data_IF_325328145102
#
_entry.id   IF_325328145102
#
_cell.length_a   1.000
_cell.length_b   1.000
_cell.length_c   1.000
_cell.angle_alpha   90.00
_cell.angle_beta   90.00
_cell.angle_gamma   90.00
#
_symmetry.space_group_name_H-M   'P 1'
#
loop_
_entity.id
_entity.type
_entity.pdbx_description
1 polymer ?
#
# COMPACT_ATOMS: atom_id res chain seq x y z
N UNK A 1 52.72 -61.91 -14.12
CA UNK A 1 52.46 -61.30 -12.63
C UNK A 1 52.33 -59.70 -12.85
N UNK A 2 51.66 -58.80 -12.19
CA UNK A 2 51.21 -57.30 -13.02
C UNK A 2 50.75 -56.73 -14.15
N UNK A 3 49.22 -56.96 -13.94
CA UNK A 3 48.75 -55.83 -14.64
C UNK A 3 47.14 -55.86 -14.18
N UNK A 4 46.75 -56.81 -13.85
CA UNK A 4 45.02 -57.25 -13.15
C UNK A 4 44.43 -56.57 -11.92
N UNK A 5 45.14 -55.47 -11.47
CA UNK A 5 44.78 -54.98 -10.29
C UNK A 5 44.27 -53.12 -10.40
N UNK A 6 44.75 -52.40 -11.37
CA UNK A 6 44.28 -51.10 -12.32
C UNK A 6 42.46 -50.95 -12.65
N UNK A 7 41.66 -52.14 -13.18
CA UNK A 7 40.25 -51.61 -13.48
C UNK A 7 39.64 -51.76 -12.47
N UNK A 8 39.63 -52.04 -11.61
CA UNK A 8 38.17 -51.83 -10.63
C UNK A 8 37.81 -50.35 -9.89
N UNK A 9 39.15 -49.79 -9.70
CA UNK A 9 39.05 -48.79 -9.60
C UNK A 9 38.47 -47.33 -10.17
N UNK A 10 38.01 -47.59 -11.48
CA UNK A 10 37.67 -46.72 -12.45
C UNK A 10 36.57 -46.69 -12.72
N UNK A 11 35.62 -47.89 -11.88
CA UNK A 11 34.60 -48.06 -12.55
C UNK A 11 33.27 -47.29 -11.08
N UNK A 12 34.15 -47.29 -10.30
CA UNK A 12 33.24 -46.80 -9.15
C UNK A 12 33.51 -45.19 -8.93
N UNK A 13 33.99 -44.74 -9.49
CA UNK A 13 34.46 -43.12 -9.71
C UNK A 13 33.45 -42.26 -11.04
N UNK A 14 32.81 -43.81 -11.98
CA UNK A 14 31.84 -43.26 -13.14
C UNK A 14 30.43 -43.07 -12.87
N UNK A 15 30.09 -44.03 -11.64
CA UNK A 15 28.97 -43.78 -10.80
C UNK A 15 28.11 -42.96 -10.32
N UNK A 16 29.36 -42.51 -9.36
CA UNK A 16 29.20 -40.54 -8.54
C UNK A 16 29.57 -39.41 -9.45
N UNK A 17 29.53 -39.51 -10.55
CA UNK A 17 29.27 -38.60 -11.49
C UNK A 17 27.30 -38.35 -12.20
N UNK A 18 27.04 -39.46 -11.75
CA UNK A 18 26.09 -39.59 -12.49
C UNK A 18 24.89 -39.48 -11.27
N UNK A 19 25.76 -38.30 -10.65
CA UNK A 19 24.14 -37.49 -8.93
C UNK A 19 24.73 -36.39 -8.74
N UNK A 20 25.10 -35.20 -10.12
CA UNK A 20 24.92 -33.88 -9.95
C UNK A 20 23.67 -33.91 -9.78
N UNK A 21 22.97 -33.58 -8.43
CA UNK A 21 21.80 -33.08 -8.39
C UNK A 21 21.33 -31.85 -9.62
N UNK A 22 20.10 -32.12 -9.92
CA UNK A 22 19.34 -30.76 -10.34
C UNK A 22 19.26 -30.26 -9.71
N UNK A 23 19.52 -29.41 -9.34
CA UNK A 23 19.66 -27.69 -8.73
C UNK A 23 18.63 -27.58 -9.38
N UNK A 24 17.64 -26.90 -9.14
CA UNK A 24 16.72 -26.15 -10.11
C UNK A 24 17.22 -24.78 -10.55
N UNK A 25 17.83 -24.48 -11.33
CA UNK A 25 18.30 -23.71 -11.95
C UNK A 25 17.11 -22.54 -11.35
N UNK A 26 17.02 -21.39 -10.65
CA UNK A 26 15.86 -20.73 -10.14
C UNK A 26 16.34 -19.96 -11.26
N UNK A 27 15.37 -19.35 -12.38
CA UNK A 27 15.24 -18.34 -13.45
C UNK A 27 15.30 -17.14 -12.43
N UNK A 28 16.06 -16.67 -12.41
CA UNK A 28 16.20 -14.94 -11.75
C UNK A 28 15.37 -14.64 -13.07
N UNK A 29 14.18 -14.62 -12.72
CA UNK A 29 13.19 -13.58 -13.63
C UNK A 29 13.63 -12.27 -13.28
N UNK A 30 14.59 -11.56 -14.59
CA UNK A 30 14.81 -10.17 -14.91
C UNK A 30 14.00 -9.29 -14.66
N UNK A 31 13.97 -7.78 -13.80
CA UNK A 31 13.27 -7.05 -13.26
C UNK A 31 11.99 -6.62 -14.57
N UNK A 32 10.80 -6.32 -14.28
CA UNK A 32 10.54 -5.66 -15.74
C UNK A 32 11.21 -4.78 -16.54
N UNK A 33 11.07 -4.59 -18.19
CA UNK A 33 11.78 -3.40 -18.60
C UNK A 33 10.09 -2.06 -18.60
N UNK A 34 10.90 -1.20 -18.71
CA UNK A 34 9.99 0.20 -18.76
C UNK A 34 9.95 0.59 -20.45
N UNK A 35 8.93 0.41 -20.94
CA UNK A 35 8.40 0.31 -21.98
C UNK A 35 7.79 1.76 -22.55
N UNK A 36 8.13 2.43 -23.52
CA UNK A 36 7.40 3.60 -24.22
C UNK A 36 6.34 3.60 -24.62
N UNK A 37 5.65 2.98 -23.51
CA UNK A 37 4.01 2.68 -23.88
C UNK A 37 3.00 3.29 -22.73
N UNK A 38 1.77 4.35 -23.34
CA UNK A 38 1.03 5.23 -22.39
C UNK A 38 0.05 3.89 -21.75
N UNK A 39 0.02 3.91 -20.16
CA UNK A 39 -1.06 3.19 -19.46
C UNK A 39 -2.09 3.80 -18.69
N UNK A 40 -3.05 3.00 -18.80
CA UNK A 40 -4.11 3.74 -17.88
C UNK A 40 -4.11 3.36 -16.32
N UNK A 41 -4.37 4.19 -15.38
CA UNK A 41 -4.31 3.53 -14.49
C UNK A 41 -5.18 4.35 -13.53
N UNK A 42 -5.16 4.30 -12.18
CA UNK A 42 -6.10 4.63 -10.91
C UNK A 42 -4.84 4.67 -9.98
N UNK A 43 -5.45 5.50 -8.54
CA UNK A 43 -4.79 5.53 -7.70
C UNK A 43 -6.19 5.23 -6.78
N UNK A 44 -5.56 4.99 -5.37
CA UNK A 44 -6.66 4.11 -4.19
C UNK A 44 -6.04 4.41 -3.33
N UNK A 45 -6.61 4.85 -2.45
CA UNK A 45 -6.59 4.36 -0.71
C UNK A 45 -7.85 4.07 0.03
N UNK A 46 -7.92 4.53 1.83
CA UNK A 46 -8.77 4.17 2.66
C UNK A 46 -10.42 4.38 1.98
N UNK A 47 -10.11 5.38 1.01
CA UNK A 47 -11.43 6.19 0.77
C UNK A 47 -12.22 5.46 0.06
N UNK A 48 -11.96 4.54 -0.95
CA UNK A 48 -12.42 3.69 -1.80
C UNK A 48 -13.12 2.69 -1.13
N UNK A 49 -12.78 2.17 0.06
CA UNK A 49 -13.28 1.08 0.99
C UNK A 49 -12.47 -0.17 0.22
N UNK A 50 -13.63 -1.48 0.19
CA UNK A 50 -13.42 -2.46 -0.23
C UNK A 50 -13.66 -2.25 -1.94
N UNK A 51 -12.48 -2.35 -2.51
CA UNK A 51 -12.56 -2.53 -4.37
C UNK A 51 -12.70 -4.04 -4.74
N UNK A 52 -13.65 -4.25 -5.75
CA UNK A 52 -13.89 -5.37 -6.59
C UNK A 52 -12.83 -5.54 -7.41
N UNK A 53 -11.55 -5.69 -7.58
CA UNK A 53 -10.57 -5.79 -8.41
C UNK A 53 -10.25 -6.52 -9.59
N UNK A 54 -11.33 -7.67 -9.93
CA UNK A 54 -11.70 -8.52 -10.64
C UNK A 54 -12.77 -7.51 -12.08
N UNK A 55 -13.93 -6.54 -11.39
CA UNK A 55 -14.45 -5.85 -12.38
C UNK A 55 -13.72 -4.60 -12.30
N UNK A 56 -12.45 -3.95 -11.58
CA UNK A 56 -11.51 -3.03 -11.97
C UNK A 56 -10.71 -3.62 -13.15
N UNK A 57 -10.35 -4.89 -12.95
CA UNK A 57 -9.62 -5.12 -14.40
C UNK A 57 -10.10 -5.37 -15.67
N UNK A 58 -11.98 -5.38 -15.18
CA UNK A 58 -12.39 -5.83 -16.56
C UNK A 58 -12.44 -4.19 -17.17
N UNK A 59 -12.49 -3.51 -16.51
CA UNK A 59 -12.58 -2.10 -17.42
C UNK A 59 -11.39 -1.36 -18.05
N UNK A 60 -10.78 -2.04 -18.03
CA UNK A 60 -9.39 -1.59 -18.47
C UNK A 60 -8.38 -1.41 -18.00
N UNK A 61 -8.46 -1.00 -16.81
CA UNK A 61 -7.37 -0.62 -15.98
C UNK A 61 -6.11 -1.43 -16.22
N UNK A 62 -5.10 -0.92 -16.29
CA UNK A 62 -3.81 -1.75 -16.20
C UNK A 62 -2.59 -1.39 -15.00
N UNK A 63 -2.52 -0.01 -14.52
CA UNK A 63 -1.75 -0.07 -13.15
C UNK A 63 -2.85 0.41 -11.90
N UNK A 64 -2.44 0.24 -11.00
CA UNK A 64 -2.98 1.04 -9.60
C UNK A 64 -1.67 1.64 -8.74
N UNK A 65 -1.43 2.93 -8.39
CA UNK A 65 -0.96 3.15 -7.30
C UNK A 65 -1.69 3.56 -5.86
N UNK A 66 -1.18 2.83 -5.29
CA UNK A 66 -2.18 2.61 -3.80
C UNK A 66 -1.23 3.09 -2.90
N UNK A 67 -2.33 3.66 -1.76
CA UNK A 67 -1.30 4.36 -0.69
C UNK A 67 -1.36 3.18 0.65
N UNK A 68 0.07 3.22 0.82
CA UNK A 68 0.35 2.08 1.84
C UNK A 68 0.49 2.94 3.13
N UNK A 69 0.69 4.16 2.85
CA UNK A 69 0.82 5.06 4.67
C UNK A 69 0.49 6.49 4.42
N UNK A 70 0.37 6.98 5.03
CA UNK A 70 0.70 8.31 6.28
C UNK A 70 0.74 8.87 7.15
N UNK A 71 1.22 10.23 7.04
CA UNK A 71 1.46 10.99 8.82
C UNK A 71 0.13 11.82 9.05
N UNK A 72 -0.44 11.89 10.09
CA UNK A 72 -1.64 12.52 10.47
C UNK A 72 -1.50 14.00 10.38
N UNK A 73 -1.73 15.09 9.25
CA UNK A 73 -1.39 16.23 8.65
C UNK A 73 -1.33 17.42 10.21
N UNK A 74 -2.31 16.71 11.57
CA UNK A 74 -2.65 17.45 12.48
C UNK A 74 -1.36 17.37 13.33
N UNK A 75 -1.64 15.76 13.52
CA UNK A 75 -0.67 15.21 14.91
C UNK A 75 0.30 15.14 14.63
N UNK A 76 1.03 14.35 13.02
CA UNK A 76 2.02 13.55 12.74
C UNK A 76 2.31 12.31 13.01
N UNK A 77 1.06 11.49 13.41
CA UNK A 77 0.82 10.26 13.97
C UNK A 77 0.76 9.35 12.46
N UNK A 78 1.99 8.10 12.31
CA UNK A 78 2.41 7.63 11.52
C UNK A 78 1.68 6.53 11.18
N UNK A 79 0.86 6.06 10.30
CA UNK A 79 -0.51 5.25 10.21
C UNK A 79 -0.20 4.23 8.99
N UNK A 80 -0.27 3.58 9.24
CA UNK A 80 -0.88 2.22 7.72
C UNK A 80 -1.92 2.52 7.00
N UNK A 81 -2.00 2.43 5.43
CA UNK A 81 -3.39 2.44 4.73
C UNK A 81 -4.32 1.18 5.71
N UNK A 82 -5.28 1.21 5.95
CA UNK A 82 -6.35 0.02 6.36
C UNK A 82 -6.33 -0.71 5.07
N UNK A 83 -6.70 -0.74 3.44
CA UNK A 83 -6.61 -1.40 2.67
C UNK A 83 -5.59 -1.80 1.77
N UNK A 84 -4.42 -1.17 2.14
CA UNK A 84 -2.72 -1.06 1.75
C UNK A 84 -2.80 -2.56 1.38
N UNK A 85 -2.83 -3.40 2.30
CA UNK A 85 -2.06 -4.81 1.64
C UNK A 85 -3.52 -5.59 1.42
N UNK A 86 -4.59 -5.62 1.11
CA UNK A 86 -5.80 -5.96 0.31
C UNK A 86 -5.70 -5.49 -1.21
N UNK A 87 -5.09 -4.02 -1.14
CA UNK A 87 -5.50 -3.53 -2.34
C UNK A 87 -3.88 -4.20 -3.21
N UNK A 88 -2.75 -4.07 -2.75
CA UNK A 88 -1.60 -4.87 -3.34
C UNK A 88 -2.04 -6.24 -3.79
N UNK A 89 -2.69 -6.75 -2.71
CA UNK A 89 -2.73 -8.54 -2.85
C UNK A 89 -3.82 -8.73 -4.43
N UNK A 90 -4.95 -8.30 -4.19
CA UNK A 90 -5.76 -8.25 -5.05
C UNK A 90 -5.39 -7.96 -6.51
N UNK A 91 -5.08 -6.81 -6.51
CA UNK A 91 -4.72 -6.03 -7.67
C UNK A 91 -3.63 -6.51 -8.50
N UNK A 92 -3.07 -7.01 -7.57
CA UNK A 92 -1.71 -8.10 -8.11
C UNK A 92 -1.94 -9.32 -8.51
N UNK A 93 -3.21 -10.31 -7.74
CA UNK A 93 -4.20 -11.17 -8.46
C UNK A 93 -4.60 -11.53 -9.89
N UNK A 94 -4.95 -9.71 -10.08
CA UNK A 94 -5.97 -9.74 -11.55
C UNK A 94 -4.76 -9.40 -12.70
N UNK A 95 -3.71 -9.61 -12.20
CA UNK A 95 -2.59 -8.80 -12.86
C UNK A 95 -2.17 -7.37 -13.21
N UNK A 96 -3.09 -6.43 -12.56
CA UNK A 96 -2.78 -5.03 -12.71
C UNK A 96 -1.28 -5.11 -11.61
N UNK A 97 -0.60 -3.67 -12.56
CA UNK A 97 0.60 -3.55 -12.05
C UNK A 97 0.65 -2.54 -11.12
N UNK A 98 1.31 -2.80 -9.82
CA UNK A 98 1.16 -2.10 -8.76
C UNK A 98 2.26 -0.86 -8.48
N UNK A 99 2.31 0.39 -8.16
CA UNK A 99 3.33 1.32 -7.74
C UNK A 99 2.25 1.29 -5.97
N UNK A 100 3.00 2.29 -5.75
CA UNK A 100 2.68 2.67 -4.26
C UNK A 100 2.78 4.15 -4.16
N UNK A 101 2.42 4.99 -3.13
CA UNK A 101 2.67 6.07 -2.14
C UNK A 101 2.19 6.29 -0.71
N UNK A 102 3.03 7.29 -0.58
CA UNK A 102 2.77 7.69 0.53
C UNK A 102 2.61 9.07 1.25
N UNK A 103 1.77 9.46 1.57
CA UNK A 103 1.04 10.85 2.04
C UNK A 103 1.58 11.41 3.26
N UNK A 104 2.63 11.95 2.83
CA UNK A 104 3.82 12.45 4.10
C UNK A 104 3.42 14.01 4.22
N UNK A 105 3.44 14.03 5.75
CA UNK A 105 3.73 15.49 6.62
C UNK A 105 4.45 15.62 7.87
N UNK A 106 5.91 14.77 7.36
CA UNK A 106 6.94 15.36 7.71
C UNK A 106 7.12 16.62 8.21
N UNK A 107 7.76 16.52 9.10
CA UNK A 107 8.57 18.42 9.34
C UNK A 107 9.89 17.91 9.82
N UNK A 108 10.76 17.09 9.45
CA UNK A 108 12.09 16.99 9.34
C UNK A 108 12.51 16.01 9.33
N UNK A 109 14.09 15.73 8.70
CA UNK A 109 14.40 14.10 7.74
C UNK A 109 14.26 13.20 9.09
N UNK A 110 14.15 12.82 10.14
CA UNK A 110 13.60 11.44 11.02
C UNK A 110 12.35 11.02 10.40
N UNK A 111 11.50 12.05 10.14
CA UNK A 111 10.36 11.41 9.82
C UNK A 111 9.85 10.66 8.59
N UNK A 112 10.57 11.61 7.32
CA UNK A 112 10.58 11.33 6.35
C UNK A 112 11.36 9.92 6.06
N UNK A 113 12.43 9.89 6.98
CA UNK A 113 13.25 8.67 6.57
C UNK A 113 12.41 7.51 7.01
N UNK A 114 11.49 7.67 8.54
CA UNK A 114 10.44 6.63 9.28
C UNK A 114 9.35 6.74 8.29
N UNK A 115 8.51 7.68 7.40
CA UNK A 115 7.89 7.18 6.39
C UNK A 115 8.05 6.46 5.06
N UNK A 116 9.60 6.71 4.48
CA UNK A 116 9.76 5.83 3.43
C UNK A 116 10.34 4.34 3.65
N UNK A 117 11.11 4.23 4.96
CA UNK A 117 11.76 2.85 5.83
C UNK A 117 10.38 2.09 5.76
N UNK A 118 9.14 3.25 6.66
CA UNK A 118 7.70 2.23 6.83
C UNK A 118 7.34 1.34 5.44
N UNK A 119 7.11 2.68 4.14
CA UNK A 119 6.91 2.32 3.04
C UNK A 119 7.47 1.21 2.29
N UNK A 120 9.35 1.07 2.76
CA UNK A 120 9.81 -0.21 1.77
C UNK A 120 9.35 -1.15 2.40
N UNK A 121 8.97 -1.10 3.63
CA UNK A 121 9.37 -2.08 4.74
C UNK A 121 8.03 -2.98 4.13
N UNK A 122 6.96 -2.48 4.13
CA UNK A 122 5.73 -3.08 3.87
C UNK A 122 5.26 -3.58 2.15
N UNK A 123 6.22 -2.90 1.37
CA UNK A 123 6.02 -2.98 -0.39
C UNK A 123 7.44 -4.49 -0.44
N UNK A 124 8.17 -4.70 0.16
CA UNK A 124 9.51 -5.61 0.02
C UNK A 124 8.70 -7.07 0.16
N UNK A 125 7.45 -7.47 0.49
CA UNK A 125 6.45 -8.16 -0.34
C UNK A 125 5.52 -8.70 -0.99
N UNK A 126 5.52 -7.36 -1.44
CA UNK A 126 4.42 -7.69 -2.74
C UNK A 126 5.45 -7.19 -4.06
N UNK A 127 4.65 -7.44 -5.37
CA UNK A 127 4.82 -7.36 -6.62
C UNK A 127 4.97 -5.64 -7.46
N UNK A 128 5.50 -5.22 -6.65
CA UNK A 128 6.16 -3.53 -7.11
C UNK A 128 6.61 -3.22 -8.60
N UNK A 129 5.60 -3.23 -9.63
CA UNK A 129 6.01 -3.12 -10.51
C UNK A 129 6.40 -1.24 -11.22
N UNK A 130 5.14 -0.49 -10.89
CA UNK A 130 5.29 0.77 -10.61
C UNK A 130 6.09 1.82 -9.65
N UNK A 131 6.45 2.85 -10.01
CA UNK A 131 7.02 4.11 -8.72
C UNK A 131 6.51 3.95 -7.30
N UNK A 132 7.55 3.96 -6.74
CA UNK A 132 6.85 4.70 -5.40
C UNK A 132 7.03 6.03 -5.12
N UNK A 133 6.35 6.43 -4.66
CA UNK A 133 5.61 7.94 -4.82
C UNK A 133 5.75 8.59 -3.23
N UNK A 134 6.40 9.99 -3.53
CA UNK A 134 6.26 10.94 -2.42
C UNK A 134 5.05 11.64 -2.81
N UNK A 135 4.17 11.44 -1.44
CA UNK A 135 2.59 12.67 -2.06
C UNK A 135 2.78 13.62 -0.73
N UNK A 136 2.68 15.03 -0.90
CA UNK A 136 2.74 16.08 0.34
C UNK A 136 2.26 17.12 -0.50
N UNK A 137 0.65 17.07 0.05
CA UNK A 137 -0.18 18.30 -0.47
C UNK A 137 -0.83 18.64 0.74
N UNK A 138 -1.67 19.81 0.58
CA UNK A 138 -2.32 20.20 1.98
C UNK A 138 -1.46 21.11 2.98
N UNK A 139 -0.17 21.03 2.67
CA UNK A 139 0.80 22.16 3.21
C UNK A 139 0.40 23.61 3.39
N UNK A 140 -0.12 24.18 2.72
CA UNK A 140 -0.71 25.65 2.52
C UNK A 140 -1.80 25.76 3.35
N UNK A 141 -2.50 24.41 4.01
CA UNK A 141 -3.69 24.74 5.11
C UNK A 141 -2.97 25.15 6.46
N UNK A 142 -3.48 26.17 6.96
CA UNK A 142 -2.82 26.81 8.45
C UNK A 142 -2.60 25.70 9.62
N UNK A 143 -3.73 24.22 9.46
CA UNK A 143 -4.44 23.23 10.36
C UNK A 143 -2.41 22.43 10.44
N UNK A 144 -2.06 21.98 9.23
CA UNK A 144 -0.99 21.87 8.45
C UNK A 144 0.28 21.92 9.71
N UNK A 145 0.74 20.75 9.96
CA UNK A 145 1.91 20.96 10.87
C UNK A 145 3.36 21.59 9.43
N UNK A 146 2.78 21.24 8.21
CA UNK A 146 4.13 21.78 7.34
C UNK A 146 3.62 22.87 7.00
N UNK A 147 2.52 23.81 7.60
CA UNK A 147 2.51 25.07 7.26
C UNK A 147 3.30 26.14 7.61
N UNK A 148 4.30 26.45 8.26
CA UNK A 148 5.46 26.77 8.87
C UNK A 148 6.66 26.90 7.59
N UNK A 149 6.99 25.51 6.82
CA UNK A 149 7.65 25.00 6.14
C UNK A 149 8.08 25.81 5.39
N UNK A 150 9.25 26.25 5.05
CA UNK A 150 9.83 26.98 3.48
C UNK A 150 9.76 25.87 2.44
N UNK A 151 10.13 26.36 1.36
CA UNK A 151 10.10 25.38 0.12
C UNK A 151 11.38 24.45 0.02
N UNK A 152 12.09 24.94 0.64
CA UNK A 152 13.57 24.63 0.66
C UNK A 152 13.63 23.13 1.21
N UNK A 153 13.32 23.46 2.79
CA UNK A 153 12.82 22.59 3.63
C UNK A 153 12.00 21.34 3.41
N UNK A 154 10.69 21.68 2.91
CA UNK A 154 9.85 20.99 2.03
C UNK A 154 10.94 20.10 1.20
N UNK A 155 11.14 20.33 0.02
CA UNK A 155 11.85 19.53 -0.88
C UNK A 155 13.22 19.05 -0.42
N UNK A 156 13.88 19.04 0.76
CA UNK A 156 14.94 18.42 1.34
C UNK A 156 14.19 17.28 1.78
N UNK A 157 12.85 17.11 2.38
CA UNK A 157 12.39 15.93 3.18
C UNK A 157 11.86 15.32 2.31
N UNK A 158 11.20 15.77 1.07
CA UNK A 158 10.89 14.98 -0.31
C UNK A 158 12.01 14.24 -0.86
N UNK A 159 13.43 14.36 -0.92
CA UNK A 159 14.58 14.15 -1.48
C UNK A 159 14.96 13.02 -0.18
N UNK A 160 15.02 13.01 0.97
CA UNK A 160 15.03 12.34 1.92
C UNK A 160 14.18 10.76 1.53
N UNK A 161 13.04 11.28 1.48
CA UNK A 161 12.32 9.76 1.46
C UNK A 161 12.42 9.16 -0.41
N UNK A 162 12.40 10.13 -1.07
CA UNK A 162 12.44 9.54 -2.64
C UNK A 162 14.43 8.76 -2.96
N UNK A 163 15.10 9.14 -1.97
CA UNK A 163 16.39 8.76 -2.00
C UNK A 163 16.48 7.59 -1.51
N UNK A 164 16.35 7.06 -0.28
CA UNK A 164 15.72 6.05 0.54
C UNK A 164 15.00 4.97 -0.16
N UNK A 165 13.86 5.64 -1.20
CA UNK A 165 13.12 4.76 -1.65
C UNK A 165 13.79 3.85 -2.94
N UNK A 166 14.38 4.78 -3.46
CA UNK A 166 15.79 4.65 -4.36
C UNK A 166 16.82 3.84 -3.76
N UNK A 167 16.82 4.08 -3.13
CA UNK A 167 18.30 2.77 -1.86
C UNK A 167 17.72 1.67 -1.75
N UNK A 168 16.02 1.67 -1.57
CA UNK A 168 15.55 0.15 -1.55
C UNK A 168 15.01 -0.69 -2.70
N UNK A 169 15.90 -0.09 -3.72
CA UNK A 169 15.82 -0.29 -5.21
C UNK A 169 14.95 -0.42 -5.66
N UNK A 170 13.81 0.31 -5.00
CA UNK A 170 12.40 1.36 -5.92
C UNK A 170 13.15 2.18 -6.93
N UNK A 171 11.78 1.97 -8.02
CA UNK A 171 11.73 3.48 -8.71
C UNK A 171 11.12 4.65 -7.91
N UNK A 172 11.90 6.01 -7.24
CA UNK A 172 10.84 6.91 -6.76
C UNK A 172 10.40 7.79 -7.98
N UNK A 173 9.30 8.41 -6.80
CA UNK A 173 8.47 9.16 -7.68
C UNK A 173 8.37 10.45 -7.05
N UNK A 174 7.69 11.83 -7.22
CA UNK A 174 7.69 12.83 -6.85
C UNK A 174 5.93 13.12 -7.49
N UNK A 175 5.12 13.49 -6.66
CA UNK A 175 3.81 13.29 -6.52
C UNK A 175 3.68 14.72 -6.10
N UNK A 176 2.91 15.98 -7.48
CA UNK A 176 2.37 16.97 -6.78
C UNK A 176 1.50 18.01 -7.73
N UNK A 177 0.56 18.56 -6.98
CA UNK A 177 -0.48 19.17 -8.04
C UNK A 177 0.70 20.23 -8.73
N UNK A 178 0.27 20.45 -10.28
CA UNK A 178 0.72 21.19 -11.48
C UNK A 178 0.72 22.58 -10.59
N UNK A 179 -0.17 23.16 -10.09
CA UNK A 179 0.33 24.45 -9.53
C UNK A 179 1.34 25.14 -8.26
N UNK A 180 1.62 24.23 -7.75
CA UNK A 180 2.46 23.94 -6.48
C UNK A 180 3.96 23.57 -7.16
N UNK A 181 4.09 23.02 -8.48
CA UNK A 181 5.33 22.50 -9.15
C UNK A 181 5.35 23.75 -10.44
N UNK A 182 4.79 24.30 -10.97
CA UNK A 182 4.81 25.19 -12.08
C UNK A 182 5.58 26.52 -11.73
N UNK A 183 6.76 26.95 -12.38
CA UNK A 183 7.47 27.84 -12.11
C UNK A 183 8.34 27.60 -10.44
N UNK A 184 8.60 26.10 -10.55
CA UNK A 184 8.67 26.14 -8.99
C UNK A 184 8.54 26.80 -7.61
N UNK A 185 8.03 27.02 -7.58
CA UNK A 185 6.71 28.33 -7.09
C UNK A 185 6.79 27.55 -5.50
N UNK A 186 6.47 26.03 -5.61
CA UNK A 186 6.23 25.92 -3.72
C UNK A 186 7.62 24.61 -3.62
N UNK A 187 7.89 23.84 -4.80
CA UNK A 187 8.63 22.43 -4.49
C UNK A 187 9.89 23.63 -5.91
N UNK A 188 11.31 22.89 -5.08
CA UNK A 188 12.34 23.15 -6.24
C UNK A 188 12.68 22.02 -7.40
N UNK A 189 11.69 21.94 -8.52
CA UNK A 189 11.56 21.00 -9.59
C UNK A 189 13.59 21.31 -10.30
N UNK A 190 14.48 21.95 -9.69
CA UNK A 190 15.56 21.70 -10.78
C UNK A 190 15.79 20.84 -9.95
N UNK A 191 15.67 20.22 -8.18
CA UNK A 191 16.75 18.89 -7.59
C UNK A 191 15.47 17.98 -7.64
N UNK A 192 14.11 18.53 -7.51
CA UNK A 192 13.03 16.83 -7.62
C UNK A 192 12.73 16.55 -9.29
N UNK A 193 12.90 17.40 -10.36
CA UNK A 193 13.63 16.63 -11.65
C UNK A 193 14.46 15.08 -12.01
N UNK A 194 15.34 15.20 -10.99
CA UNK A 194 16.13 14.10 -10.67
C UNK A 194 15.02 12.55 -10.64
N UNK A 195 14.23 12.40 -10.14
CA UNK A 195 12.72 11.56 -10.00
C UNK A 195 11.76 11.47 -11.13
N UNK A 196 11.63 10.34 -11.28
CA UNK A 196 10.03 10.70 -12.07
C UNK A 196 8.77 11.50 -11.62
N UNK A 197 8.82 12.52 -12.30
CA UNK A 197 7.01 12.95 -11.77
C UNK A 197 5.44 12.71 -12.32
N UNK A 198 4.97 12.67 -11.32
CA UNK A 198 3.42 12.44 -10.92
C UNK A 198 2.60 13.76 -11.07
N UNK A 199 2.11 14.67 -12.28
CA UNK A 199 1.08 16.02 -12.49
C UNK A 199 0.05 15.93 -11.68
N UNK A 200 -0.36 16.27 -10.69
CA UNK A 200 -2.33 16.65 -11.06
C UNK A 200 -2.54 17.76 -11.36
N UNK A 201 -3.33 17.66 -12.28
CA UNK A 201 -4.34 18.57 -12.86
C UNK A 201 -5.37 17.81 -13.66
N UNK A 202 -6.65 18.67 -13.11
CA UNK A 202 -8.14 18.40 -13.27
C UNK A 202 -8.64 19.28 -14.42
N UNK A 203 -8.38 19.26 -16.23
CA UNK A 203 -9.18 19.76 -16.74
C UNK A 203 -10.72 20.00 -16.59
N UNK A 204 -11.30 20.84 -17.13
CA UNK A 204 -12.98 20.85 -17.42
C UNK A 204 -13.36 19.52 -17.72
N UNK A 205 -12.69 19.02 -18.48
CA UNK A 205 -13.07 17.88 -20.00
C UNK A 205 -11.74 16.96 -19.97
N UNK A 206 -11.73 16.09 -19.08
CA UNK A 206 -10.80 14.83 -18.65
C UNK A 206 -9.95 14.15 -19.95
N UNK A 207 -8.95 13.71 -19.36
CA UNK A 207 -8.71 12.55 -20.94
C UNK A 207 -9.68 11.87 -21.05
N UNK A 208 -10.01 11.34 -22.38
CA UNK A 208 -8.71 11.78 -23.35
C UNK A 208 -9.29 13.06 -23.95
N UNK A 209 -10.44 14.14 -23.90
CA UNK A 209 -11.03 15.50 -24.55
C UNK A 209 -9.88 15.79 -24.44
N UNK A 210 -9.22 16.24 -23.29
CA UNK A 210 -7.65 16.88 -23.14
C UNK A 210 -6.87 15.69 -23.15
N UNK A 211 -6.13 16.23 -23.86
CA UNK A 211 -4.66 14.92 -24.36
C UNK A 211 -3.68 14.95 -22.92
N UNK A 212 -3.49 16.05 -22.79
CA UNK A 212 -2.03 16.15 -22.18
C UNK A 212 -2.60 16.58 -20.92
N UNK A 213 -1.28 17.05 -20.01
CA UNK A 213 -1.53 17.46 -18.90
C UNK A 213 -0.46 19.25 -19.25
N UNK A 214 -1.24 20.12 -18.55
CA UNK A 214 -0.47 21.87 -18.83
C UNK A 214 0.73 22.00 -18.32
N UNK A 215 1.02 21.48 -16.76
CA UNK A 215 2.31 21.69 -16.42
C UNK A 215 3.98 21.42 -17.69
N UNK A 216 4.43 22.77 -17.32
CA UNK A 216 5.46 22.53 -18.60
C UNK A 216 6.87 21.94 -17.82
N UNK A 217 6.97 21.86 -17.14
CA UNK A 217 7.67 20.58 -16.45
C UNK A 217 8.05 18.94 -16.99
N UNK A 218 8.78 18.34 -17.14
CA UNK A 218 8.70 17.09 -17.24
C UNK A 218 8.33 16.39 -16.15
N UNK A 219 7.49 15.41 -17.38
CA UNK A 219 6.60 14.25 -15.67
C UNK A 219 6.23 13.34 -16.87
N UNK A 220 6.49 12.44 -15.74
CA UNK A 220 5.83 10.46 -16.40
C UNK A 220 4.57 9.95 -16.20
N UNK A 221 3.90 11.07 -15.16
CA UNK A 221 2.25 10.66 -15.11
C UNK A 221 1.09 11.92 -14.87
N UNK A 222 -0.01 11.53 -15.06
CA UNK A 222 -0.59 12.58 -14.91
C UNK A 222 -1.65 12.33 -14.34
N UNK A 223 -2.03 13.35 -13.23
CA UNK A 223 -3.65 12.54 -12.43
C UNK A 223 -4.59 13.63 -13.06
N UNK A 224 -5.82 12.84 -14.31
CA UNK A 224 -6.35 13.93 -15.00
C UNK A 224 -8.03 14.27 -14.49
N UNK A 225 -7.84 13.31 -13.76
CA UNK A 225 -9.42 13.74 -12.37
C UNK A 225 -9.34 12.77 -11.44
N UNK A 226 -10.27 13.17 -10.49
CA UNK A 226 -10.93 12.89 -9.13
C UNK A 226 -12.01 12.11 -9.17
N UNK A 227 -12.79 12.32 -9.91
CA UNK A 227 -14.27 12.33 -10.21
C UNK A 227 -14.61 11.28 -11.00
N UNK A 228 -14.02 10.27 -11.60
CA UNK A 228 -14.52 8.75 -12.33
C UNK A 228 -15.28 8.17 -11.39
N UNK A 229 -16.44 7.30 -12.13
CA UNK A 229 -16.92 6.09 -11.81
C UNK A 229 -16.11 5.40 -12.78
N UNK A 230 -16.22 3.71 -11.71
CA UNK A 230 -15.40 2.68 -12.14
C UNK A 230 -16.05 1.76 -11.73
N UNK A 231 -16.73 0.40 -12.51
CA UNK A 231 -17.08 -0.54 -11.67
C UNK A 231 -16.29 -1.38 -11.32
N UNK A 232 -16.98 -1.80 -9.68
CA UNK A 232 -15.88 -2.67 -8.60
C UNK A 232 -15.60 -1.11 -7.59
N UNK A 233 -15.42 0.11 -7.82
CA UNK A 233 -15.07 1.03 -6.33
C UNK A 233 -16.53 2.13 -6.98
N UNK A 234 -16.73 1.83 -5.23
CA UNK A 234 -17.49 2.98 -4.50
C UNK A 234 -17.11 4.00 -4.49
N UNK A 235 -18.25 4.93 -5.25
CA UNK A 235 -18.07 6.33 -5.49
C UNK A 235 -17.41 7.08 -6.04
N UNK A 236 -16.29 7.75 -6.34
CA UNK A 236 -15.07 8.30 -7.36
C UNK A 236 -13.78 7.52 -7.09
N UNK A 237 -13.23 7.98 -7.95
CA UNK A 237 -11.95 7.56 -7.98
C UNK A 237 -10.86 8.37 -8.75
N UNK A 238 -9.73 8.28 -8.78
CA UNK A 238 -8.60 9.53 -9.42
C UNK A 238 -8.47 8.63 -10.52
N UNK A 239 -8.34 9.07 -11.67
CA UNK A 239 -7.57 8.20 -12.70
C UNK A 239 -6.35 9.38 -13.29
N UNK A 240 -5.16 8.06 -14.04
CA UNK A 240 -3.96 8.46 -14.16
C UNK A 240 -3.77 8.14 -15.84
N UNK A 241 -2.74 8.59 -16.31
CA UNK A 241 -2.34 8.27 -17.31
C UNK A 241 -0.52 8.31 -17.26
N UNK A 242 -0.09 7.17 -17.53
CA UNK A 242 1.41 7.11 -17.55
C UNK A 242 1.59 7.53 -18.74
N UNK A 243 3.01 7.51 -19.13
CA UNK A 243 3.59 7.93 -19.99
C UNK A 243 4.25 6.77 -20.71
N UNK A 244 4.39 5.94 -19.72
CA UNK A 244 4.99 4.39 -19.99
C UNK A 244 4.28 3.19 -19.71
N UNK A 245 4.78 2.29 -19.46
CA UNK A 245 4.18 1.10 -19.28
C UNK A 245 5.83 0.09 -18.79
N UNK A 246 5.09 -1.59 -18.30
CA UNK A 246 5.92 -1.96 -17.83
C UNK A 246 5.26 -3.53 -18.89
N UNK A 247 6.83 -4.09 -19.59
CA UNK A 247 6.41 -5.70 -20.06
C UNK A 247 6.11 -6.89 -19.56
N UNK A 248 6.18 -6.21 -18.18
CA UNK A 248 6.09 -7.51 -17.44
C UNK A 248 5.67 -7.14 -15.66
N UNK A 249 5.19 -8.14 -14.98
CA UNK A 249 5.25 -7.69 -13.35
C UNK A 249 6.69 -8.10 -12.61
N UNK A 250 6.47 -7.47 -11.55
CA UNK A 250 8.12 -7.36 -10.93
C UNK A 250 8.30 -8.40 -9.90
N UNK A 251 9.00 -9.27 -9.55
CA UNK A 251 8.77 -9.80 -8.10
C UNK A 251 9.20 -9.15 -7.05
N UNK A 252 8.61 -10.12 -5.58
CA UNK A 252 8.58 -9.49 -4.93
C UNK A 252 10.22 -9.29 -4.17
N UNK A 253 10.46 -8.47 -3.42
CA UNK A 253 11.89 -8.17 -2.99
C UNK A 253 12.50 -9.21 -1.88
N UNK A 254 11.71 -9.22 -1.00
CA UNK A 254 11.04 -10.54 0.13
C UNK A 254 10.47 -11.77 -0.91
N UNK A 255 11.45 -12.82 -1.19
CA UNK A 255 10.84 -14.13 -1.57
C UNK A 255 9.85 -14.74 -0.79
N UNK A 256 9.61 -14.78 0.83
CA UNK A 256 8.65 -14.98 1.32
C UNK A 256 7.36 -14.83 1.12
N UNK A 257 7.42 -13.47 0.18
CA UNK A 257 5.80 -12.92 -0.09
C UNK A 257 4.70 -12.18 1.26
N UNK A 258 3.86 -11.94 0.46
CA UNK A 258 3.11 -11.14 1.31
C UNK A 258 2.02 -12.45 2.35
N UNK A 259 1.71 -12.56 3.73
CA UNK A 259 0.46 -13.18 4.07
C UNK A 259 -0.64 -13.10 3.26
N UNK A 260 -1.66 -13.90 2.96
CA UNK A 260 -2.95 -13.94 2.57
C UNK A 260 -3.77 -13.43 3.49
N UNK A 261 -4.52 -11.95 2.67
CA UNK A 261 -5.24 -11.39 3.55
C UNK A 261 -6.51 -11.42 2.78
N UNK A 262 -7.39 -11.77 3.70
CA UNK A 262 -8.91 -12.45 3.22
C UNK A 262 -9.98 -11.17 3.18
N UNK A 263 -10.88 -11.00 2.28
CA UNK A 263 -12.15 -9.79 1.92
C UNK A 263 -12.26 -9.58 3.65
N UNK A 264 -12.74 -10.64 4.55
CA UNK A 264 -12.85 -10.03 6.08
C UNK A 264 -11.71 -9.36 6.95
N UNK A 265 -10.38 -9.50 6.59
CA UNK A 265 -9.35 -9.15 7.10
C UNK A 265 -9.04 -7.56 6.64
N UNK A 266 -9.03 -7.77 5.39
CA UNK A 266 -9.04 -6.31 4.53
C UNK A 266 -10.09 -5.15 4.69
N UNK A 267 -11.23 -5.28 5.79
CA UNK A 267 -12.20 -4.69 6.07
C UNK A 267 -11.70 -3.53 7.61
N UNK A 268 -10.43 -3.53 7.52
CA UNK A 268 -9.68 -2.92 8.76
C UNK A 268 -10.03 -1.85 9.12
N UNK A 269 -11.11 -2.14 10.13
CA UNK A 269 -11.93 -1.15 11.25
C UNK A 269 -11.73 -0.01 11.56
N UNK A 270 -11.87 1.40 11.54
CA UNK A 270 -11.47 2.37 12.48
C UNK A 270 -11.44 2.62 13.17
N UNK A 271 -11.17 1.95 14.53
CA UNK A 271 -11.64 2.39 15.53
C UNK A 271 -11.56 3.87 16.54
N UNK A 272 -12.74 4.39 16.81
CA UNK A 272 -12.67 5.60 17.46
C UNK A 272 -12.50 4.82 19.21
N UNK A 273 -11.24 5.24 19.95
CA UNK A 273 -10.77 4.71 21.26
C UNK A 273 -11.83 5.46 22.03
N UNK A 274 -12.47 4.58 22.99
CA UNK A 274 -13.19 4.74 24.21
C UNK A 274 -12.49 3.39 25.39
N UNK A 275 -13.34 4.19 26.46
CA UNK A 275 -12.66 3.50 28.00
C UNK A 275 -14.31 3.51 28.24
N UNK A 276 -15.08 2.39 28.26
CA UNK A 276 -15.98 2.43 28.83
C UNK A 276 -16.30 0.94 28.96
N UNK A 277 -17.27 0.70 30.31
CA UNK A 277 -17.72 -0.84 30.71
C UNK A 277 -19.13 -0.95 30.36
N UNK A 278 -19.10 -1.99 29.23
CA UNK A 278 -20.48 -2.14 28.77
C UNK A 278 -20.42 -3.49 29.04
N UNK A 279 -21.80 -4.38 28.92
CA UNK A 279 -22.44 -5.12 28.45
C UNK A 279 -23.55 -5.80 27.60
N UNK A 280 -23.52 -7.05 27.46
CA UNK A 280 -24.48 -7.63 26.83
C UNK A 280 -25.80 -7.65 26.76
N UNK A 281 -26.63 -6.88 26.30
CA UNK A 281 -28.13 -7.08 25.56
C UNK A 281 -29.11 -8.11 25.12
N UNK A 282 -28.25 -9.40 24.93
CA UNK A 282 -28.43 -10.53 24.54
C UNK A 282 -27.65 -11.29 25.39
N UNK A 283 -28.67 -12.88 25.70
CA UNK A 283 -27.70 -14.21 26.13
C UNK A 283 -26.29 -14.10 24.86
N UNK A 284 -25.64 -15.11 24.97
CA UNK A 284 -24.63 -16.23 24.26
C UNK A 284 -24.07 -14.99 23.28
N UNK A 285 -23.44 -13.92 23.57
CA UNK A 285 -22.78 -13.08 23.15
C UNK A 285 -20.89 -13.60 22.98
N UNK A 286 -20.50 -14.01 21.35
CA UNK A 286 -19.12 -14.57 21.29
C UNK A 286 -18.46 -13.12 21.05
N UNK A 287 -17.40 -13.44 22.00
CA UNK A 287 -16.35 -12.78 21.55
C UNK A 287 -15.25 -13.39 20.90
N UNK A 288 -14.38 -12.47 19.92
CA UNK A 288 -13.78 -13.24 18.54
C UNK A 288 -12.37 -12.67 18.87
N UNK A 289 -11.11 -13.52 18.28
CA UNK A 289 -10.28 -12.88 17.70
C UNK A 289 -9.87 -11.51 16.88
N UNK A 290 -11.00 -11.64 15.72
CA UNK A 290 -10.82 -10.98 14.44
C UNK A 290 -12.59 -10.48 14.88
N UNK A 291 -12.81 -9.08 14.48
CA UNK A 291 -13.82 -8.39 14.62
C UNK A 291 -14.52 -9.07 12.81
N UNK A 292 -14.84 -9.90 13.00
CA UNK A 292 -15.53 -11.00 11.48
C UNK A 292 -16.19 -12.52 12.66
N UNK A 293 -17.41 -12.71 11.87
CA UNK A 293 -18.09 -14.18 11.81
C UNK A 293 -18.00 -14.78 11.13
N UNK A 294 -16.49 -14.93 10.11
CA UNK A 294 -16.46 -15.52 9.23
C UNK A 294 -15.71 -17.12 9.25
N UNK A 295 -15.46 -17.19 10.61
CA UNK A 295 -15.40 -18.71 11.04
C UNK A 295 -15.35 -18.66 12.57
N UNK A 296 -16.00 -19.78 12.66
CA UNK A 296 -15.95 -20.23 14.06
C UNK A 296 -15.10 -20.14 15.07
N UNK A 297 -13.90 -20.94 14.30
CA UNK A 297 -12.73 -21.08 15.18
C UNK A 297 -11.64 -19.56 15.65
N UNK A 298 -12.47 -18.44 15.03
CA UNK A 298 -12.25 -16.92 16.26
C UNK A 298 -12.94 -17.29 17.09
N UNK A 299 -14.52 -18.33 17.82
CA UNK A 299 -14.77 -17.54 18.97
C UNK A 299 -13.83 -18.17 20.39
N UNK A 300 -13.53 -17.02 21.09
CA UNK A 300 -12.82 -17.25 22.54
C UNK A 300 -14.16 -18.01 23.38
N UNK A 301 -14.77 -17.20 23.91
CA UNK A 301 -16.07 -17.28 24.81
C UNK A 301 -17.44 -16.85 24.83
N UNK A 302 -18.36 -17.11 24.89
CA UNK A 302 -19.46 -16.18 24.66
C UNK A 302 -19.75 -15.13 26.12
N UNK A 303 -20.35 -14.30 26.23
CA UNK A 303 -20.66 -13.70 27.77
C UNK A 303 -22.22 -13.14 27.70
N UNK A 304 -22.82 -13.14 28.71
CA UNK A 304 -24.28 -12.77 28.72
C UNK A 304 -24.39 -11.49 29.50
N UNK A 305 -25.85 -10.91 29.66
CA UNK A 305 -26.49 -9.97 30.17
C UNK A 305 -25.88 -9.84 31.43
N UNK A 306 -25.39 -8.86 32.20
CA UNK A 306 -24.52 -8.73 33.50
C UNK A 306 -23.60 -8.92 33.57
N UNK A 307 -22.77 -9.72 32.38
CA UNK A 307 -21.05 -9.82 32.41
C UNK A 307 -20.46 -8.59 32.16
N UNK A 308 -19.75 -7.81 32.56
CA UNK A 308 -19.18 -6.54 32.15
C UNK A 308 -17.72 -6.81 31.66
N UNK A 309 -17.49 -5.83 30.37
CA UNK A 309 -16.09 -6.04 29.96
C UNK A 309 -15.64 -4.57 29.27
N UNK A 310 -14.34 -4.17 29.34
CA UNK A 310 -13.91 -2.90 29.25
C UNK A 310 -13.69 -2.84 27.54
N UNK A 311 -14.79 -1.75 27.48
CA UNK A 311 -14.79 -1.66 25.73
C UNK A 311 -13.62 -0.43 25.22
N UNK A 312 -12.80 -0.82 24.46
CA UNK A 312 -11.57 0.17 24.37
C UNK A 312 -11.58 0.52 22.51
N UNK A 313 -12.53 -0.07 21.95
CA UNK A 313 -12.83 1.03 20.90
C UNK A 313 -13.88 0.87 20.06
N UNK A 314 -14.71 1.47 19.51
CA UNK A 314 -15.52 1.31 18.72
C UNK A 314 -15.68 1.38 17.45
N UNK A 315 -15.85 0.21 16.66
CA UNK A 315 -14.98 0.45 14.87
C UNK A 315 -16.33 1.20 14.44
N UNK A 316 -15.92 1.69 13.42
CA UNK A 316 -16.73 2.25 12.07
C UNK A 316 -17.10 1.21 11.03
N UNK A 317 -16.75 -0.18 11.44
CA UNK A 317 -17.25 -1.22 10.75
C UNK A 317 -18.23 -1.85 11.42
N UNK A 318 -18.40 -1.59 12.80
CA UNK A 318 -19.83 -2.18 13.91
C UNK A 318 -19.10 -3.25 14.52
N UNK A 319 -18.36 -3.18 14.98
CA UNK A 319 -17.45 -4.52 15.45
C UNK A 319 -16.84 -2.95 16.88
N UNK A 320 -17.01 -3.45 18.07
CA UNK A 320 -16.38 -2.91 19.11
C UNK A 320 -15.14 -3.77 19.47
N UNK A 321 -13.71 -3.07 19.71
CA UNK A 321 -12.91 -3.77 20.52
C UNK A 321 -13.22 -3.71 21.87
N UNK A 322 -12.73 -4.99 22.63
CA UNK A 322 -12.86 -5.29 24.14
C UNK A 322 -11.59 -5.90 25.02
N UNK A 323 -11.66 -6.31 26.25
CA UNK A 323 -10.54 -6.67 26.91
C UNK A 323 -11.44 -7.61 28.15
N UNK A 324 -10.60 -8.63 27.53
CA UNK A 324 -10.50 -9.77 29.07
C UNK A 324 -9.51 -10.18 29.09
N UNK A 325 -9.49 -9.53 30.26
CA UNK A 325 -8.29 -9.97 31.12
C UNK A 325 -7.02 -9.16 30.44
N UNK A 326 -5.77 -9.93 30.27
CA UNK A 326 -4.76 -9.23 29.29
C UNK A 326 -5.07 -9.20 27.79
N UNK A 327 -6.03 -10.05 26.96
CA UNK A 327 -6.45 -10.25 25.72
C UNK A 327 -7.31 -9.56 25.29
N UNK A 328 -6.75 -9.10 23.73
CA UNK A 328 -7.82 -7.86 23.03
C UNK A 328 -8.44 -9.21 22.40
N UNK A 329 -9.61 -8.89 22.30
CA UNK A 329 -10.62 -9.36 21.56
C UNK A 329 -11.70 -8.35 20.90
N UNK A 330 -12.88 -8.77 20.10
CA UNK A 330 -13.64 -8.31 19.22
C UNK A 330 -15.10 -8.63 19.62
N UNK A 331 -16.15 -7.68 19.72
CA UNK A 331 -17.54 -8.38 19.78
C UNK A 331 -19.13 -7.51 18.93
N UNK A 332 -19.40 -7.79 18.48
CA UNK A 332 -20.39 -6.67 17.55
C UNK A 332 -21.02 -5.61 18.30
N UNK A 333 -20.79 -4.50 18.13
CA UNK A 333 -21.23 -3.22 18.91
C UNK A 333 -22.51 -3.12 19.07
N UNK A 334 -23.81 -3.39 18.64
CA UNK A 334 -25.25 -3.53 18.44
C UNK A 334 -25.54 -4.05 19.63
N UNK A 335 -25.05 -5.18 20.05
CA UNK A 335 -25.12 -6.52 21.41
C UNK A 335 -24.40 -5.68 22.61
N UNK A 336 -23.93 -4.74 22.81
CA UNK A 336 -23.36 -4.31 24.23
C UNK A 336 -23.99 -3.34 24.33
N UNK A 337 -24.91 -2.63 25.43
CA UNK A 337 -24.64 -1.16 26.08
C UNK A 337 -23.99 -0.79 26.76
N UNK A 338 -23.64 0.57 27.09
CA UNK A 338 -22.93 1.07 27.98
C UNK A 338 -23.87 0.84 29.53
N UNK A 339 -22.75 0.52 30.35
CA UNK A 339 -23.09 0.57 31.58
C UNK A 339 -22.62 1.82 32.47
N UNK A 340 -21.53 2.16 32.30
CA UNK A 340 -21.05 3.81 32.84
C UNK A 340 -20.18 4.42 32.08
#
# INVERSE_FOLDING_TARGET
>A
MKHFKTRAKALIMAVVMLAMTIVPQTVVQAAPNEVPMASLGIDVSRYQGLINWDMVAASGVQFAMIRVGYRTQGTGVLNEDPYARYNLQEANRVGIKTGAYFFSTAVNAQEAMEEALFTANLLDKYKITFPVAYDCEGFKNATSRQYILGKDIRTALAVIFLDTIAARGYTPMFYSSRNDMEGSSYWDMNILNKYKVWAAWYPAEPFPITPACTYTGVHAMWQYTHQAALPGIAGTVDMNVAYFGYDGIAEPKDPSGAPHIDMAAAAMVQYTDVSEVVTPNTADLNLRTVPSTASPDTIVVPINPGDMILRTGIGNNGWSRVVLGDQVLYAYTAYLDKVM
#
